data_IF_322251640384
#
_entry.id   IF_322251640384
#
_cell.length_a   1.000
_cell.length_b   1.000
_cell.length_c   1.000
_cell.angle_alpha   90.00
_cell.angle_beta   90.00
_cell.angle_gamma   90.00
#
_symmetry.space_group_name_H-M   'P 1'
#
loop_
_entity.id
_entity.type
_entity.pdbx_description
1 polymer ?
#
# COMPACT_ATOMS: atom_id res chain seq x y z
N UNK A 1 -64.11 42.13 26.45
CA UNK A 1 -62.94 41.60 27.28
C UNK A 1 -62.11 40.99 26.35
N UNK A 2 -60.43 41.90 26.06
CA UNK A 2 -59.39 41.10 25.12
C UNK A 2 -59.03 40.33 26.43
N UNK A 3 -58.65 38.91 26.08
CA UNK A 3 -57.55 38.62 26.60
C UNK A 3 -56.45 38.91 26.51
N UNK A 4 -55.32 39.04 27.26
CA UNK A 4 -53.64 39.34 27.34
C UNK A 4 -53.01 38.30 27.13
N UNK A 5 -52.34 37.74 26.30
CA UNK A 5 -51.28 36.83 26.41
C UNK A 5 -50.18 37.20 26.16
N UNK A 6 -49.24 36.89 27.72
CA UNK A 6 -48.10 37.13 27.22
C UNK A 6 -47.04 36.26 27.30
N UNK A 7 -46.21 36.40 25.66
CA UNK A 7 -45.13 35.54 25.09
C UNK A 7 -44.15 36.22 25.57
N UNK A 8 -43.40 35.27 27.09
CA UNK A 8 -42.27 35.61 27.02
C UNK A 8 -41.18 35.27 26.33
N UNK A 9 -41.45 35.56 25.48
CA UNK A 9 -39.63 35.00 24.61
C UNK A 9 -38.72 35.63 25.68
N UNK A 10 -38.45 34.22 25.83
CA UNK A 10 -36.38 34.06 26.91
C UNK A 10 -35.78 34.41 25.50
N UNK A 11 -35.09 35.29 25.19
CA UNK A 11 -34.01 35.53 24.15
C UNK A 11 -32.81 34.41 25.02
N UNK A 12 -32.75 33.50 24.56
CA UNK A 12 -31.61 32.39 24.75
C UNK A 12 -29.77 33.21 23.90
N UNK A 13 -29.16 33.65 24.98
CA UNK A 13 -28.08 34.87 24.34
C UNK A 13 -27.19 33.23 23.93
N UNK A 14 -27.20 33.98 21.91
CA UNK A 14 -26.39 32.71 21.32
C UNK A 14 -25.03 33.85 21.56
N UNK A 15 -23.96 32.85 22.70
CA UNK A 15 -22.66 33.18 22.80
C UNK A 15 -21.88 32.20 21.72
N UNK A 16 -21.47 33.06 20.64
CA UNK A 16 -20.75 32.72 19.12
C UNK A 16 -19.17 33.15 19.60
N UNK A 17 -18.90 32.31 21.07
CA UNK A 17 -17.69 32.15 21.14
C UNK A 17 -16.62 31.71 20.02
N UNK A 18 -16.29 32.61 19.34
CA UNK A 18 -15.53 32.46 18.24
C UNK A 18 -14.52 31.77 18.65
N UNK A 19 -14.60 30.36 18.59
CA UNK A 19 -13.12 29.55 18.77
C UNK A 19 -12.33 29.75 17.17
N UNK A 20 -10.94 29.71 17.17
CA UNK A 20 -10.43 29.99 16.22
C UNK A 20 -10.65 28.38 15.33
N UNK A 21 -10.36 28.60 14.44
CA UNK A 21 -10.53 27.32 13.05
C UNK A 21 -9.49 26.15 14.31
N UNK A 22 -9.72 24.95 14.21
CA UNK A 22 -8.63 23.94 14.64
C UNK A 22 -8.13 23.26 13.45
N UNK A 23 -6.88 23.46 13.55
CA UNK A 23 -5.96 22.89 12.55
C UNK A 23 -5.28 21.33 12.48
N UNK A 24 -5.91 20.58 11.61
CA UNK A 24 -5.74 19.29 11.68
C UNK A 24 -3.67 18.97 12.10
N UNK A 25 -3.58 18.22 12.94
CA UNK A 25 -2.24 18.12 13.44
C UNK A 25 -1.52 17.09 12.33
N UNK A 26 -0.32 16.25 12.62
CA UNK A 26 0.58 15.70 11.92
C UNK A 26 0.05 14.05 12.94
N UNK A 27 -0.15 14.05 14.27
CA UNK A 27 -0.91 12.51 14.40
C UNK A 27 -2.49 12.64 14.28
N UNK A 28 -3.22 13.60 14.43
CA UNK A 28 -4.63 13.62 13.69
C UNK A 28 -4.54 13.11 12.22
N UNK A 29 -3.85 13.66 11.60
CA UNK A 29 -3.31 13.25 10.30
C UNK A 29 -3.38 12.12 10.02
N UNK A 30 -2.22 11.39 10.85
CA UNK A 30 -1.80 9.75 10.75
C UNK A 30 -2.61 8.91 11.15
N UNK A 31 -3.81 9.03 12.03
CA UNK A 31 -4.64 8.45 12.44
C UNK A 31 -6.04 8.50 11.82
N UNK A 32 -5.79 9.71 11.08
CA UNK A 32 -6.68 9.96 9.48
C UNK A 32 -6.80 8.77 8.78
N UNK A 33 -5.57 8.79 8.45
CA UNK A 33 -4.86 8.33 7.38
C UNK A 33 -5.15 6.53 8.00
N UNK A 34 -4.88 6.04 8.93
CA UNK A 34 -4.82 4.43 9.31
C UNK A 34 -5.87 4.18 9.60
N UNK A 35 -7.26 5.16 10.11
CA UNK A 35 -8.50 4.71 10.59
C UNK A 35 -9.70 4.35 9.55
N UNK A 36 -9.22 5.36 8.67
CA UNK A 36 -9.59 5.32 7.27
C UNK A 36 -9.08 4.27 5.90
N UNK A 37 -7.80 3.51 6.66
CA UNK A 37 -7.26 2.99 5.85
C UNK A 37 -7.06 2.99 4.19
N UNK A 38 -6.31 4.63 4.36
CA UNK A 38 -6.47 4.82 2.50
C UNK A 38 -4.91 4.43 2.50
N UNK A 39 -4.95 4.26 1.17
CA UNK A 39 -3.78 3.90 0.60
C UNK A 39 -3.16 5.05 0.25
N UNK A 40 -2.00 5.12 -0.16
CA UNK A 40 -0.62 5.83 -0.05
C UNK A 40 -0.72 6.94 -0.83
N UNK A 41 -1.65 6.82 -2.12
CA UNK A 41 -1.80 7.87 -3.17
C UNK A 41 -3.03 8.45 -2.30
N UNK A 42 -3.91 8.36 -2.02
CA UNK A 42 -5.08 8.46 -1.66
C UNK A 42 -5.05 9.37 -0.14
N UNK A 43 -3.88 9.14 0.81
CA UNK A 43 -3.35 9.53 1.61
C UNK A 43 -2.84 11.09 1.83
N UNK A 44 -1.86 10.79 0.54
CA UNK A 44 -0.80 12.05 0.01
C UNK A 44 -2.48 13.07 -0.63
N UNK A 45 -2.97 12.67 -1.44
CA UNK A 45 -4.44 13.67 -1.77
C UNK A 45 -5.01 14.28 -0.70
N UNK A 46 -5.32 13.55 -0.02
CA UNK A 46 -6.23 14.13 1.10
C UNK A 46 -5.39 15.38 2.09
N UNK A 47 -4.56 15.29 2.62
CA UNK A 47 -3.38 15.76 2.52
C UNK A 47 -3.04 17.02 2.05
N UNK A 48 -2.80 16.62 0.25
CA UNK A 48 -3.05 17.71 -0.27
C UNK A 48 -3.84 19.27 -0.09
N UNK A 49 -5.38 17.92 -0.23
CA UNK A 49 -6.52 19.18 -0.43
C UNK A 49 -7.15 19.65 1.30
N UNK A 50 -6.48 19.60 2.14
CA UNK A 50 -6.68 20.06 3.54
C UNK A 50 -5.57 20.95 2.88
N UNK A 51 -4.34 20.54 3.14
CA UNK A 51 -3.94 21.65 2.72
C UNK A 51 -4.31 23.27 2.04
N UNK A 52 -4.81 22.79 0.71
CA UNK A 52 -5.32 24.00 -0.02
C UNK A 52 -6.69 24.46 0.46
N UNK A 53 -7.13 23.92 1.58
CA UNK A 53 -8.12 24.59 2.38
C UNK A 53 -7.60 25.39 3.37
N UNK A 54 -6.54 25.63 3.73
CA UNK A 54 -5.43 26.02 5.24
C UNK A 54 -6.20 24.99 6.62
N UNK A 55 -6.23 23.88 6.48
CA UNK A 55 -6.65 22.93 7.42
C UNK A 55 -5.67 22.50 8.41
N UNK A 56 -4.65 22.45 7.87
CA UNK A 56 -3.15 21.93 8.33
C UNK A 56 -2.62 22.75 8.99
N UNK A 57 -1.79 22.44 9.98
CA UNK A 57 -1.00 23.56 10.69
C UNK A 57 0.73 23.84 9.80
N UNK A 58 0.78 24.79 9.69
CA UNK A 58 2.01 25.09 8.91
C UNK A 58 3.39 23.84 9.35
N UNK A 59 3.97 23.53 8.38
CA UNK A 59 4.88 22.76 8.12
C UNK A 59 5.08 21.01 8.35
N UNK A 60 3.48 20.69 8.27
CA UNK A 60 3.63 19.10 8.17
C UNK A 60 3.71 18.49 6.97
N UNK A 61 4.07 17.50 7.25
CA UNK A 61 4.76 16.42 6.25
C UNK A 61 3.32 15.73 5.76
N UNK A 62 2.98 16.29 4.26
CA UNK A 62 2.07 15.31 3.97
C UNK A 62 2.43 14.07 3.25
N UNK A 63 3.45 13.84 3.22
CA UNK A 63 4.33 12.88 3.16
C UNK A 63 5.73 12.40 3.17
N UNK A 64 5.84 11.60 3.97
CA UNK A 64 7.46 10.78 4.71
C UNK A 64 7.55 10.17 3.80
N UNK A 65 8.71 9.57 3.28
CA UNK A 65 9.19 8.88 2.08
C UNK A 65 10.76 8.44 2.76
N UNK A 66 10.43 7.14 3.27
CA UNK A 66 12.06 6.78 3.04
C UNK A 66 12.42 6.58 1.56
N UNK A 67 13.66 7.23 1.34
CA UNK A 67 14.43 7.59 0.12
C UNK A 67 15.47 6.29 0.44
N UNK A 68 15.15 5.68 0.92
CA UNK A 68 15.95 4.16 1.38
C UNK A 68 15.83 3.50 -0.04
N UNK A 69 14.70 3.59 -0.22
CA UNK A 69 14.28 2.51 -1.45
C UNK A 69 13.86 3.17 -3.06
N UNK A 70 14.59 4.17 -2.91
CA UNK A 70 14.56 5.06 -4.14
C UNK A 70 15.24 4.43 -5.02
N UNK A 71 16.53 3.83 -4.75
CA UNK A 71 17.55 3.04 -6.08
C UNK A 71 17.05 1.75 -6.13
N UNK A 72 16.27 0.89 -5.02
CA UNK A 72 15.88 -0.48 -5.72
C UNK A 72 14.48 -0.10 -6.48
N UNK A 73 13.76 0.94 -5.85
CA UNK A 73 13.08 1.85 -7.31
C UNK A 73 12.94 1.07 -8.58
N UNK A 74 14.78 1.04 -9.27
CA UNK A 74 14.90 1.40 -10.09
C UNK A 74 15.26 -0.20 -11.16
N UNK A 75 15.23 -0.83 -9.97
CA UNK A 75 15.57 -2.47 -10.25
C UNK A 75 14.02 -3.29 -10.31
N UNK A 76 12.50 -2.43 -10.24
CA UNK A 76 11.48 -2.83 -10.29
C UNK A 76 10.43 -1.98 -11.17
N UNK A 77 10.21 -2.70 -12.23
CA UNK A 77 8.99 -2.28 -13.36
C UNK A 77 7.58 -3.07 -12.72
N UNK A 78 6.61 -1.86 -12.50
CA UNK A 78 5.37 -1.84 -12.58
C UNK A 78 4.61 -1.79 -13.96
N UNK A 79 3.32 -3.40 -13.56
CA UNK A 79 2.39 -3.42 -14.86
C UNK A 79 1.24 -4.33 -14.33
N UNK A 80 0.57 -3.07 -14.30
CA UNK A 80 -1.11 -3.52 -13.89
C UNK A 80 -1.01 -3.68 -12.67
N UNK A 81 -0.37 -2.93 -11.74
CA UNK A 81 -0.42 -3.64 -10.16
C UNK A 81 0.43 -4.82 -9.70
N UNK A 82 1.37 -5.06 -10.97
CA UNK A 82 2.34 -6.12 -10.45
C UNK A 82 3.81 -5.44 -10.71
N UNK A 83 4.58 -5.51 -9.51
CA UNK A 83 5.99 -5.39 -9.57
C UNK A 83 6.97 -6.38 -9.71
N UNK A 84 7.63 -6.10 -10.64
CA UNK A 84 8.42 -7.25 -10.90
C UNK A 84 9.74 -6.76 -11.57
N UNK A 85 11.14 -7.49 -11.12
CA UNK A 85 12.16 -7.08 -11.39
C UNK A 85 12.92 -7.90 -13.06
N UNK A 86 12.51 -7.04 -14.04
CA UNK A 86 12.86 -7.50 -15.22
C UNK A 86 13.83 -8.47 -15.62
N UNK A 87 14.99 -7.96 -15.11
CA UNK A 87 16.41 -8.63 -15.32
C UNK A 87 16.95 -9.36 -13.76
N UNK A 88 15.52 -10.76 -13.38
CA UNK A 88 15.87 -11.34 -12.21
C UNK A 88 16.58 -12.58 -12.30
N UNK A 89 16.91 -13.17 -13.57
CA UNK A 89 17.60 -13.93 -14.24
C UNK A 89 19.24 -13.49 -13.92
N UNK A 90 19.48 -12.37 -13.97
CA UNK A 90 21.02 -11.22 -13.65
C UNK A 90 21.42 -11.39 -12.16
N UNK A 91 20.26 -11.59 -10.87
CA UNK A 91 20.62 -11.69 -10.09
C UNK A 91 20.86 -13.01 -9.31
N UNK A 92 20.93 -13.75 -10.20
CA UNK A 92 21.58 -15.73 -10.18
C UNK A 92 22.08 -15.68 -10.46
N UNK A 93 23.42 -15.42 -10.43
CA UNK A 93 25.28 -15.26 -10.91
C UNK A 93 25.16 -17.27 -10.48
N UNK A 94 24.52 -17.95 -9.80
CA UNK A 94 24.77 -19.58 -10.17
C UNK A 94 22.97 -19.70 -9.98
N UNK A 95 22.32 -20.29 -10.98
CA UNK A 95 20.66 -20.59 -10.64
C UNK A 95 20.48 -21.88 -9.79
N UNK A 96 21.60 -22.82 -9.61
CA UNK A 96 21.95 -24.22 -9.01
C UNK A 96 21.52 -23.52 -7.18
N UNK A 97 22.36 -22.73 -7.37
CA UNK A 97 21.99 -22.24 -5.77
C UNK A 97 20.77 -22.03 -5.34
N UNK A 98 19.78 -21.48 -6.16
CA UNK A 98 18.70 -20.75 -5.53
C UNK A 98 17.83 -21.42 -5.75
N UNK A 99 16.16 -21.23 -4.74
CA UNK A 99 15.08 -22.00 -5.40
C UNK A 99 14.08 -20.37 -5.19
N UNK A 100 12.84 -21.02 -5.95
CA UNK A 100 12.04 -20.13 -6.04
C UNK A 100 10.51 -20.33 -5.16
N UNK A 101 10.11 -19.34 -4.52
CA UNK A 101 9.77 -19.71 -3.37
C UNK A 101 7.90 -18.38 -3.54
N UNK A 102 7.20 -19.30 -3.78
CA UNK A 102 6.16 -18.46 -4.14
C UNK A 102 4.70 -18.67 -3.00
N UNK A 103 4.43 -17.32 -2.13
CA UNK A 103 3.72 -17.30 -1.19
C UNK A 103 2.44 -16.12 -1.48
N UNK A 104 1.19 -16.47 -0.86
CA UNK A 104 0.04 -16.05 -1.40
C UNK A 104 -1.01 -15.86 0.24
N UNK A 105 -1.22 -14.17 0.11
CA UNK A 105 -2.40 -13.60 1.32
C UNK A 105 -3.68 -13.68 0.42
N UNK A 106 -4.83 -13.32 1.11
CA UNK A 106 -6.15 -13.01 0.69
C UNK A 106 -5.60 -12.33 -0.66
N UNK A 107 -4.28 -10.78 0.16
CA UNK A 107 -4.64 -10.02 -0.87
C UNK A 107 -3.61 -9.62 -1.70
N UNK A 108 -2.64 -10.77 -1.30
CA UNK A 108 -0.89 -10.50 -2.32
C UNK A 108 -0.69 -11.61 -3.34
N UNK A 109 0.13 -11.90 -3.81
CA UNK A 109 1.50 -12.89 -4.08
C UNK A 109 2.59 -12.30 -4.28
N UNK A 110 3.78 -13.20 -3.62
CA UNK A 110 4.86 -12.88 -3.97
C UNK A 110 5.91 -13.86 -4.33
N UNK A 111 7.11 -13.79 -5.53
CA UNK A 111 8.07 -14.22 -5.49
C UNK A 111 8.79 -13.86 -4.82
N UNK A 112 9.40 -15.16 -4.56
CA UNK A 112 10.84 -14.76 -3.40
C UNK A 112 11.99 -15.94 -3.83
N UNK A 113 13.15 -15.67 -4.25
CA UNK A 113 14.61 -16.24 -4.12
C UNK A 113 15.12 -16.52 -3.18
N UNK A 114 15.37 -17.80 -2.78
CA UNK A 114 15.34 -17.93 -1.27
C UNK A 114 16.60 -18.98 -2.02
N UNK A 115 17.92 -18.51 -1.58
CA UNK A 115 18.93 -19.64 -1.87
C UNK A 115 19.15 -21.08 -0.79
N UNK A 116 19.46 -22.25 -1.80
CA UNK A 116 19.21 -23.30 -1.01
C UNK A 116 19.99 -23.80 0.41
N UNK A 117 20.73 -23.08 0.88
CA UNK A 117 22.06 -23.47 1.64
C UNK A 117 21.22 -22.37 2.58
N UNK A 118 20.55 -20.78 2.27
CA UNK A 118 20.05 -19.69 3.25
C UNK A 118 21.34 -19.23 3.74
N UNK A 119 22.19 -19.09 2.79
CA UNK A 119 23.89 -18.59 3.29
C UNK A 119 23.63 -16.83 2.31
N UNK A 120 22.65 -16.83 1.42
CA UNK A 120 22.44 -15.60 0.93
C UNK A 120 20.90 -14.79 0.99
N UNK A 121 20.80 -13.86 1.61
CA UNK A 121 19.75 -13.30 1.91
C UNK A 121 18.38 -13.51 0.88
N UNK A 122 17.37 -13.72 1.33
CA UNK A 122 16.29 -13.73 0.51
C UNK A 122 15.70 -12.55 -0.52
N UNK A 123 15.65 -12.94 -2.23
CA UNK A 123 15.44 -11.35 -2.86
C UNK A 123 14.54 -11.69 -3.25
N UNK A 124 13.08 -10.42 -3.09
CA UNK A 124 11.57 -10.47 -3.67
C UNK A 124 11.72 -10.08 -4.97
N UNK A 125 11.53 -11.18 -6.09
CA UNK A 125 11.47 -10.43 -7.33
C UNK A 125 10.15 -10.58 -8.31
N UNK A 126 9.55 -10.76 -7.34
CA UNK A 126 7.65 -9.88 -7.73
C UNK A 126 7.03 -9.78 -7.22
N UNK A 127 6.12 -8.85 -6.70
CA UNK A 127 5.10 -8.50 -5.79
C UNK A 127 4.00 -8.11 -6.84
N UNK A 128 2.58 -8.87 -6.56
CA UNK A 128 1.19 -8.44 -6.60
C UNK A 128 0.91 -7.88 -5.37
N UNK A 129 0.37 -7.11 -5.79
CA UNK A 129 -0.80 -6.27 -4.31
C UNK A 129 -2.23 -6.05 -5.32
N UNK A 130 -3.29 -6.04 -3.96
CA UNK A 130 -4.44 -5.79 -4.54
C UNK A 130 -5.16 -6.61 -5.55
N UNK A 131 -5.51 -8.70 -5.13
CA UNK A 131 -6.76 -9.19 -5.15
C UNK A 131 -6.70 -9.60 -6.77
N UNK A 132 -6.13 -9.05 -8.19
CA UNK A 132 -6.30 -9.29 -9.27
C UNK A 132 -5.11 -10.74 -9.54
N UNK A 133 -5.13 -11.64 -8.63
CA UNK A 133 -4.35 -12.96 -8.74
C UNK A 133 -5.49 -13.76 -9.63
N UNK A 134 -6.14 -13.43 -10.77
CA UNK A 134 -7.01 -14.15 -11.77
C UNK A 134 -6.59 -14.36 -13.08
N UNK A 135 -5.18 -13.66 -12.92
CA UNK A 135 -4.24 -14.09 -14.31
C UNK A 135 -3.08 -14.75 -14.04
N UNK A 136 -3.14 -16.38 -13.85
CA UNK A 136 -2.22 -16.72 -13.01
C UNK A 136 -0.71 -16.93 -14.34
N UNK A 137 -1.30 -17.34 -15.48
CA UNK A 137 0.06 -17.21 -16.49
C UNK A 137 0.65 -15.98 -16.76
N UNK A 138 0.49 -14.83 -16.60
CA UNK A 138 1.11 -13.89 -16.61
C UNK A 138 1.97 -13.53 -15.81
N UNK A 139 2.22 -14.31 -14.53
CA UNK A 139 3.02 -14.15 -13.57
C UNK A 139 4.21 -15.49 -13.87
N UNK A 140 3.96 -16.46 -14.53
CA UNK A 140 4.89 -17.02 -14.83
C UNK A 140 5.58 -16.75 -16.01
N UNK A 141 5.23 -15.85 -17.06
CA UNK A 141 5.75 -14.62 -17.90
C UNK A 141 6.48 -14.12 -17.51
N UNK A 142 6.24 -13.40 -16.31
CA UNK A 142 6.75 -11.87 -15.79
C UNK A 142 7.96 -12.87 -15.04
N UNK A 143 7.94 -13.65 -14.70
CA UNK A 143 9.48 -14.32 -14.05
C UNK A 143 10.34 -15.34 -14.46
N UNK A 144 9.82 -15.57 -15.74
CA UNK A 144 10.46 -16.00 -16.84
C UNK A 144 10.74 -17.62 -16.65
N UNK A 145 9.86 -18.13 -15.69
CA UNK A 145 10.35 -19.33 -15.06
C UNK A 145 10.45 -20.79 -16.41
N UNK A 146 10.23 -20.70 -17.39
CA UNK A 146 10.92 -21.35 -18.27
C UNK A 146 12.27 -21.18 -18.30
N UNK A 147 13.06 -20.26 -17.68
CA UNK A 147 14.37 -19.99 -18.18
C UNK A 147 14.79 -20.72 -16.68
N UNK A 148 14.02 -21.12 -15.65
CA UNK A 148 14.56 -21.66 -14.29
C UNK A 148 14.31 -22.93 -14.38
N UNK A 149 15.59 -23.45 -14.13
CA UNK A 149 15.68 -25.01 -13.99
C UNK A 149 15.54 -25.09 -12.72
N UNK A 150 15.39 -24.22 -11.82
CA UNK A 150 15.08 -24.25 -10.57
C UNK A 150 14.04 -25.04 -9.97
N UNK A 151 13.92 -25.39 -8.60
CA UNK A 151 13.24 -26.20 -7.85
C UNK A 151 11.92 -24.84 -7.45
N UNK A 152 10.74 -25.07 -7.64
CA UNK A 152 9.68 -24.63 -7.33
C UNK A 152 9.02 -24.66 -6.19
N UNK A 153 9.15 -23.94 -4.80
CA UNK A 153 8.32 -24.00 -3.64
C UNK A 153 7.35 -22.98 -3.94
N UNK A 154 5.97 -23.96 -3.81
CA UNK A 154 5.24 -22.93 -3.30
C UNK A 154 3.78 -23.60 -2.17
N UNK A 155 3.11 -22.79 -1.64
CA UNK A 155 1.97 -23.23 -0.32
C UNK A 155 1.10 -24.26 -1.81
N UNK A 156 0.45 -25.03 -1.12
CA UNK A 156 -0.40 -25.76 -1.82
C UNK A 156 -1.80 -24.67 -2.21
N UNK A 157 -2.27 -23.58 -1.64
CA UNK A 157 -3.27 -22.82 -2.30
C UNK A 157 -2.74 -21.83 -3.60
N UNK A 158 -1.24 -21.39 -3.19
CA UNK A 158 -0.62 -21.03 -4.75
C UNK A 158 -0.68 -22.20 -5.80
N UNK A 159 -0.05 -23.23 -5.59
CA UNK A 159 -0.09 -24.03 -6.50
C UNK A 159 -1.38 -24.29 -7.08
N UNK A 160 -2.62 -24.50 -6.45
CA UNK A 160 -3.78 -24.33 -6.95
C UNK A 160 -4.62 -23.37 -7.74
N UNK A 161 -3.93 -21.98 -6.91
CA UNK A 161 -3.70 -20.95 -7.90
C UNK A 161 -3.94 -20.90 -9.56
N UNK A 162 -2.16 -21.18 -9.27
CA UNK A 162 -1.59 -21.02 -10.53
C UNK A 162 -1.72 -22.19 -11.55
N UNK A 163 -2.06 -23.23 -10.78
CA UNK A 163 -3.14 -24.60 -11.96
C UNK A 163 -4.59 -24.81 -12.07
N UNK A 164 -5.24 -23.51 -11.67
CA UNK A 164 -6.53 -23.34 -11.63
C UNK A 164 -7.18 -24.33 -10.98
N UNK A 165 -6.80 -24.67 -10.06
CA UNK A 165 -7.58 -26.26 -9.11
C UNK A 165 -8.57 -25.87 -8.16
#
# INVERSE_FOLDING_TARGET
WPSTSTDDDEEYPVDLVHRPPHLVTQPELNDLVRDLELPKGKSQLLGSRLQQRNLLEKGLKISSYRTRQSTLKLLFSEDEGLVFCPNSTELMIDPHKWRLFLDSSKTSLKVVLLANWNDLPSVSILCEYEGHARKNSRILDKICYHDYSSKLCADLKVVALLTGM
#
